data_IF_163462124603
#
_entry.id   IF_163462124603
#
_cell.length_a   1.000
_cell.length_b   1.000
_cell.length_c   1.000
_cell.angle_alpha   90.00
_cell.angle_beta   90.00
_cell.angle_gamma   90.00
#
_symmetry.space_group_name_H-M   'P 1'
#
loop_
_entity.id
_entity.type
_entity.pdbx_description
1 polymer ?
#
# COMPACT_ATOMS: atom_id res chain seq x y z
N UNK A 1 -0.20 -12.94 9.22
CA UNK A 1 -0.02 -14.31 8.57
C UNK A 1 0.99 -14.92 7.42
N UNK A 2 1.76 -15.44 7.50
CA UNK A 2 2.60 -15.36 6.58
C UNK A 2 1.85 -16.46 5.93
N UNK A 3 2.27 -16.55 4.08
CA UNK A 3 2.19 -17.63 3.30
C UNK A 3 2.88 -18.89 3.33
N UNK A 4 2.58 -19.67 3.31
CA UNK A 4 3.44 -20.99 3.46
C UNK A 4 2.66 -21.79 2.25
N UNK A 5 3.03 -21.95 1.11
CA UNK A 5 2.63 -23.32 0.03
C UNK A 5 3.61 -23.74 0.06
N UNK A 6 2.75 -25.08 0.11
CA UNK A 6 3.26 -26.42 0.52
C UNK A 6 3.66 -27.45 -0.62
N UNK A 7 4.34 -27.69 -1.61
CA UNK A 7 3.95 -28.95 -2.82
C UNK A 7 3.72 -29.70 -1.69
N UNK A 8 2.87 -30.49 -2.23
CA UNK A 8 2.64 -31.89 -1.52
C UNK A 8 2.54 -33.27 -2.93
N UNK A 9 3.11 -34.54 -2.56
CA UNK A 9 3.33 -35.44 -3.00
C UNK A 9 1.70 -35.90 -3.58
N UNK A 10 1.68 -36.13 -4.71
CA UNK A 10 0.23 -36.96 -5.84
C UNK A 10 -0.24 -38.04 -5.38
N UNK A 11 0.69 -38.47 -3.98
CA UNK A 11 -0.63 -39.43 -3.66
C UNK A 11 -1.27 -39.07 -2.34
N UNK A 12 -2.81 -39.14 -3.12
CA UNK A 12 -3.74 -38.37 -2.66
C UNK A 12 -4.28 -38.48 -0.53
N UNK A 13 -4.18 -37.25 -0.31
CA UNK A 13 -4.27 -37.20 1.33
C UNK A 13 -3.79 -35.90 1.90
N UNK A 14 -5.00 -35.53 2.85
CA UNK A 14 -4.29 -34.16 3.88
C UNK A 14 -3.08 -34.19 4.23
N UNK A 15 -2.45 -35.77 4.48
CA UNK A 15 -1.20 -35.81 4.98
C UNK A 15 -0.12 -36.00 4.21
N UNK A 16 0.18 -35.57 2.83
CA UNK A 16 1.27 -35.17 2.05
C UNK A 16 2.40 -34.58 2.62
N UNK A 17 3.74 -35.43 2.44
CA UNK A 17 4.69 -34.74 2.73
C UNK A 17 5.09 -33.50 1.71
N UNK A 18 5.99 -32.67 2.91
CA UNK A 18 6.12 -31.21 2.83
C UNK A 18 7.98 -31.47 1.58
N UNK A 19 7.27 -31.21 0.57
CA UNK A 19 8.76 -31.34 -0.16
C UNK A 19 9.08 -30.06 -0.45
N UNK A 20 8.56 -28.33 -0.52
CA UNK A 20 9.15 -27.62 -0.37
C UNK A 20 7.98 -26.47 0.62
N UNK A 21 9.00 -25.46 0.35
CA UNK A 21 8.01 -24.25 1.06
C UNK A 21 8.64 -22.92 0.33
N UNK A 22 7.33 -22.65 -0.40
CA UNK A 22 7.62 -21.73 -1.29
C UNK A 22 7.81 -19.76 -1.11
N UNK A 23 7.10 -19.82 0.06
CA UNK A 23 6.98 -18.46 0.60
C UNK A 23 6.96 -18.22 2.08
N UNK A 24 7.78 -17.41 3.11
CA UNK A 24 8.48 -17.62 4.12
C UNK A 24 7.50 -16.32 5.07
N UNK A 25 7.76 -16.43 6.60
CA UNK A 25 7.03 -16.14 7.14
C UNK A 25 7.30 -14.24 7.59
N UNK A 26 8.22 -13.81 6.13
CA UNK A 26 8.29 -12.53 6.32
C UNK A 26 7.32 -11.92 5.02
N UNK A 27 6.89 -12.41 4.48
CA UNK A 27 5.67 -12.32 3.46
C UNK A 27 4.52 -11.92 4.26
N UNK A 28 3.93 -10.88 4.46
CA UNK A 28 2.74 -11.15 4.79
C UNK A 28 1.61 -11.12 3.74
N UNK A 29 0.66 -12.04 3.37
CA UNK A 29 -0.68 -11.97 2.81
C UNK A 29 -1.50 -10.82 3.31
N UNK A 30 -1.92 -10.22 2.22
CA UNK A 30 -2.78 -8.70 2.22
C UNK A 30 -4.04 -9.39 1.85
N UNK A 31 -4.36 -10.39 0.45
CA UNK A 31 -5.11 -10.88 -0.20
C UNK A 31 -5.83 -12.34 -0.14
N UNK A 32 -6.20 -12.90 -0.58
CA UNK A 32 -6.83 -14.01 -0.36
C UNK A 32 -5.79 -14.54 -2.46
N UNK A 33 -5.08 -15.66 -2.40
CA UNK A 33 -4.78 -16.21 -4.21
C UNK A 33 -5.82 -16.30 -4.89
N UNK A 34 -5.74 -15.75 -6.16
CA UNK A 34 -6.21 -15.76 -7.41
C UNK A 34 -5.18 -17.08 -8.16
N UNK A 35 -6.34 -18.20 -9.07
CA UNK A 35 -5.50 -18.87 -9.71
C UNK A 35 -6.29 -19.28 -10.72
N UNK A 36 -5.79 -18.97 -12.02
CA UNK A 36 -6.21 -18.82 -13.79
C UNK A 36 -5.03 -18.54 -14.11
N UNK A 37 -5.24 -19.15 -15.77
CA UNK A 37 -4.27 -19.02 -16.44
C UNK A 37 -4.46 -17.49 -17.43
N UNK A 38 -3.57 -16.87 -17.02
CA UNK A 38 -3.42 -15.14 -17.63
C UNK A 38 -2.52 -14.94 -18.84
N UNK A 39 -1.71 -16.23 -18.74
CA UNK A 39 -1.20 -15.55 -20.15
C UNK A 39 -1.67 -16.78 -21.56
N UNK A 40 -2.57 -17.13 -20.65
CA UNK A 40 -3.58 -18.71 -21.94
C UNK A 40 -2.33 -19.22 -22.48
N UNK A 41 -1.51 -20.15 -21.98
CA UNK A 41 -0.64 -21.11 -22.07
C UNK A 41 -1.06 -21.94 -21.43
N UNK A 42 -2.45 -22.35 -21.21
CA UNK A 42 -2.84 -23.38 -20.71
C UNK A 42 -2.16 -23.85 -19.35
N UNK A 43 -1.86 -23.52 -18.37
CA UNK A 43 -1.66 -23.71 -16.99
C UNK A 43 -2.33 -22.37 -16.35
N UNK A 44 -2.47 -22.93 -15.06
CA UNK A 44 -2.80 -21.91 -13.77
C UNK A 44 -1.72 -20.90 -13.47
N UNK A 45 -2.04 -19.50 -13.85
CA UNK A 45 -1.03 -18.64 -12.76
C UNK A 45 -1.67 -18.54 -11.71
N UNK A 46 -0.70 -17.99 -10.79
CA UNK A 46 -1.25 -17.58 -9.48
C UNK A 46 -0.79 -15.90 -8.77
N UNK A 47 -1.88 -15.28 -8.22
CA UNK A 47 -1.96 -14.13 -8.06
C UNK A 47 -2.14 -13.84 -6.35
N UNK A 48 -1.39 -12.38 -5.49
CA UNK A 48 -1.78 -12.24 -4.34
C UNK A 48 -1.17 -10.84 -4.51
N UNK A 49 -1.63 -10.42 -3.20
CA UNK A 49 -1.05 -9.07 -2.91
C UNK A 49 -0.03 -9.48 -1.45
N UNK A 50 1.33 -9.10 -1.74
CA UNK A 50 1.74 -9.50 -0.28
C UNK A 50 3.06 -8.25 0.12
N UNK A 51 4.04 -8.55 1.25
CA UNK A 51 4.60 -7.21 1.41
C UNK A 51 4.61 -7.10 2.91
N UNK A 52 5.46 -5.93 3.14
CA UNK A 52 5.64 -5.55 5.03
C UNK A 52 5.76 -3.99 4.56
N UNK A 53 5.16 -3.61 5.85
CA UNK A 53 5.30 -1.97 6.07
C UNK A 53 6.66 -0.93 6.17
N UNK A 54 7.88 -2.06 6.21
CA UNK A 54 9.21 -1.48 5.55
C UNK A 54 9.16 -1.49 4.58
N UNK A 55 9.07 -2.36 3.80
CA UNK A 55 9.42 -2.71 2.45
C UNK A 55 8.59 -2.27 0.89
N UNK A 56 7.30 -2.02 1.62
CA UNK A 56 5.89 -1.90 0.62
C UNK A 56 4.98 -3.10 0.45
N UNK A 57 4.08 -2.82 0.17
CA UNK A 57 3.31 -3.59 -0.78
C UNK A 57 2.72 -3.76 -2.26
N UNK A 58 3.04 -5.38 -2.29
CA UNK A 58 2.85 -5.14 -4.23
C UNK A 58 1.98 -6.27 -4.79
N UNK A 59 1.43 -6.11 -5.48
CA UNK A 59 1.16 -7.58 -6.45
C UNK A 59 1.91 -8.39 -6.99
N UNK A 60 2.31 -9.77 -6.96
CA UNK A 60 3.21 -10.89 -7.31
C UNK A 60 2.34 -11.48 -7.88
N UNK A 61 2.70 -11.98 -9.07
CA UNK A 61 2.09 -12.52 -10.23
C UNK A 61 3.08 -14.31 -10.45
N UNK A 62 3.03 -15.19 -10.69
CA UNK A 62 3.36 -16.57 -10.51
C UNK A 62 2.95 -17.32 -11.96
N UNK A 63 3.96 -16.81 -13.03
CA UNK A 63 3.61 -17.52 -14.34
C UNK A 63 3.86 -18.60 -14.49
N UNK A 64 2.98 -19.80 -15.20
CA UNK A 64 2.68 -20.99 -14.79
C UNK A 64 4.12 -22.20 -15.40
N UNK A 65 4.33 -22.74 -14.63
CA UNK A 65 5.85 -23.46 -14.19
C UNK A 65 5.62 -25.00 -13.45
N UNK A 66 4.58 -24.62 -12.72
CA UNK A 66 4.16 -25.71 -11.94
C UNK A 66 5.11 -25.42 -10.60
N UNK A 67 5.39 -26.58 -9.67
CA UNK A 67 5.89 -26.43 -8.20
C UNK A 67 7.38 -25.71 -8.07
N UNK A 68 7.71 -25.03 -9.28
CA UNK A 68 9.25 -24.85 -9.52
C UNK A 68 9.01 -23.17 -9.60
N UNK A 69 8.82 -21.71 -8.68
CA UNK A 69 8.83 -20.78 -8.49
C UNK A 69 10.75 -20.14 -9.25
N UNK A 70 10.56 -20.24 -10.15
CA UNK A 70 11.99 -19.89 -11.55
C UNK A 70 11.72 -18.09 -11.02
N UNK A 71 12.60 -18.03 -9.90
CA UNK A 71 12.26 -16.42 -9.30
C UNK A 71 11.35 -15.02 -9.27
N UNK A 72 11.27 -14.51 -8.42
CA UNK A 72 10.36 -13.35 -8.61
C UNK A 72 10.97 -12.67 -9.96
N UNK A 73 9.52 -12.77 -10.51
CA UNK A 73 9.47 -11.77 -11.51
C UNK A 73 7.95 -11.14 -11.58
N UNK A 74 7.94 -9.60 -11.50
CA UNK A 74 6.81 -8.44 -10.88
C UNK A 74 6.70 -8.44 -10.18
N UNK A 75 7.17 -7.54 -8.81
CA UNK A 75 6.63 -6.78 -8.05
C UNK A 75 6.01 -5.20 -8.59
N UNK A 76 4.48 -5.56 -9.09
CA UNK A 76 3.74 -4.28 -9.10
C UNK A 76 3.63 -3.39 -7.89
N UNK A 77 4.86 -2.56 -7.20
CA UNK A 77 4.66 -2.30 -6.34
C UNK A 77 3.23 -1.08 -6.11
N UNK A 78 2.65 -1.17 -4.99
CA UNK A 78 1.33 -0.46 -4.53
C UNK A 78 2.02 0.91 -3.63
N UNK A 79 1.20 1.68 -4.17
CA UNK A 79 1.06 3.13 -3.19
C UNK A 79 0.64 2.88 -2.04
N UNK A 80 -0.09 1.96 -1.97
CA UNK A 80 -0.95 1.53 -0.79
C UNK A 80 -0.82 0.13 -0.15
N UNK A 81 -1.64 -0.21 0.80
CA UNK A 81 -1.71 -1.38 1.37
C UNK A 81 -2.22 -2.64 0.57
N UNK A 82 -2.86 -2.43 -0.35
CA UNK A 82 -3.41 -3.77 -1.12
C UNK A 82 -4.38 -4.72 -0.22
N UNK A 83 -5.87 -5.07 -0.51
CA UNK A 83 -6.30 -5.56 0.21
C UNK A 83 -7.41 -6.76 -0.48
N UNK A 84 -7.34 -6.49 -1.71
CA UNK A 84 -8.33 -7.31 -2.44
C UNK A 84 -6.92 -7.56 -4.11
N UNK A 85 -7.35 -8.92 -4.94
CA UNK A 85 -7.01 -8.78 -6.29
C UNK A 85 -8.04 -9.55 -6.35
N UNK A 86 -9.18 -9.10 -7.57
CA UNK A 86 -9.88 -9.43 -8.51
C UNK A 86 -9.21 -9.55 -10.05
N UNK A 87 -9.84 -10.02 -11.31
CA UNK A 87 -10.01 -10.48 -12.14
C UNK A 87 -10.92 -9.80 -13.12
N UNK A 88 -10.75 -8.95 -13.70
CA UNK A 88 -11.66 -8.98 -15.12
C UNK A 88 -11.45 -8.14 -16.49
N UNK A 89 -12.04 -8.16 -17.66
CA UNK A 89 -11.29 -7.55 -18.70
C UNK A 89 -12.12 -6.20 -18.50
N UNK A 90 -11.57 -5.26 -17.97
CA UNK A 90 -11.56 -3.71 -17.57
C UNK A 90 -11.43 -2.64 -18.76
N UNK A 91 -11.45 -3.21 -20.18
CA UNK A 91 -10.95 -2.27 -21.07
C UNK A 91 -11.71 -2.90 -22.71
N UNK A 92 -12.27 -4.19 -22.50
CA UNK A 92 -12.99 -4.69 -23.35
C UNK A 92 -12.34 -5.20 -24.45
N UNK A 93 -10.96 -5.45 -24.18
CA UNK A 93 -10.18 -6.28 -25.21
C UNK A 93 -9.85 -7.74 -24.97
N UNK A 94 -10.35 -8.27 -24.80
CA UNK A 94 -10.92 -9.76 -24.28
C UNK A 94 -9.91 -10.62 -23.58
N UNK A 95 -8.97 -10.13 -22.86
CA UNK A 95 -7.95 -10.35 -22.35
C UNK A 95 -8.33 -9.89 -20.79
N UNK A 96 -7.88 -11.11 -19.32
CA UNK A 96 -8.18 -10.69 -18.32
C UNK A 96 -6.72 -9.92 -17.54
N UNK A 97 -7.88 -8.57 -16.79
CA UNK A 97 -7.10 -7.23 -16.51
C UNK A 97 -6.91 -7.97 -14.88
N UNK A 98 -5.68 -7.39 -14.26
CA UNK A 98 -5.89 -7.79 -12.73
C UNK A 98 -6.35 -6.17 -11.81
N UNK A 99 -7.11 -6.19 -10.92
CA UNK A 99 -8.13 -5.24 -10.43
C UNK A 99 -7.63 -5.18 -8.63
N UNK A 100 -6.87 -4.54 -8.18
CA UNK A 100 -6.20 -4.43 -7.13
C UNK A 100 -6.48 -3.31 -6.07
N UNK A 101 -7.98 -4.00 -5.13
CA UNK A 101 -8.56 -3.18 -4.47
C UNK A 101 -7.21 -2.41 -3.68
N UNK A 102 -7.55 -1.00 -3.22
CA UNK A 102 -6.48 0.10 -1.86
C UNK A 102 -7.57 0.40 -0.57
N UNK A 103 -7.21 0.22 0.35
CA UNK A 103 -8.24 0.20 1.39
C UNK A 103 -7.08 1.43 2.31
N UNK A 104 -6.10 1.56 2.12
CA UNK A 104 -5.04 2.47 2.67
C UNK A 104 -5.84 3.96 1.94
N UNK A 105 -5.84 4.13 1.03
CA UNK A 105 -6.14 5.39 -0.08
C UNK A 105 -7.29 5.36 -0.57
N UNK A 106 -7.82 4.48 -0.56
CA UNK A 106 -9.13 4.67 -0.80
C UNK A 106 -9.38 4.57 -2.07
N UNK A 107 -8.69 3.52 -3.60
CA UNK A 107 -8.02 3.28 -4.30
C UNK A 107 -8.58 1.99 -5.13
N UNK A 108 -8.57 2.10 -6.52
CA UNK A 108 -8.16 0.83 -7.41
C UNK A 108 -7.10 1.01 -8.01
N UNK A 109 -6.32 -0.04 -8.33
CA UNK A 109 -5.06 -0.22 -8.85
C UNK A 109 -5.49 -1.27 -10.14
N UNK A 110 -5.67 -0.72 -11.59
CA UNK A 110 -5.45 -2.07 -12.56
C UNK A 110 -4.26 -1.71 -13.27
N UNK A 111 -4.39 -3.22 -13.42
CA UNK A 111 -3.11 -3.70 -14.29
C UNK A 111 -3.85 -4.04 -15.19
N UNK A 112 -3.56 -3.73 -16.35
CA UNK A 112 -3.45 -3.98 -17.76
C UNK A 112 -2.70 -5.32 -18.53
N UNK A 113 -3.60 -6.22 -18.81
CA UNK A 113 -2.94 -7.47 -19.25
C UNK A 113 -3.51 -7.44 -20.92
N UNK A 114 -2.40 -7.03 -21.69
CA UNK A 114 -2.53 -6.75 -23.51
C UNK A 114 -2.06 -8.29 -24.45
N UNK A 115 -2.75 -9.20 -23.57
CA UNK A 115 -2.33 -11.03 -24.64
C UNK A 115 -1.28 -10.82 -24.14
N UNK A 116 -0.24 -10.30 -23.45
CA UNK A 116 1.14 -11.44 -23.81
C UNK A 116 1.63 -11.91 -21.80
N UNK A 117 0.35 -11.55 -21.23
CA UNK A 117 0.21 -12.73 -20.07
C UNK A 117 1.06 -11.55 -19.06
N UNK A 118 1.70 -10.25 -19.52
CA UNK A 118 2.11 -9.81 -18.65
C UNK A 118 1.60 -8.38 -18.36
N UNK A 119 0.91 -7.75 -17.03
CA UNK A 119 -0.01 -6.56 -16.93
C UNK A 119 1.49 -5.63 -17.20
N UNK A 120 1.11 -4.32 -18.57
CA UNK A 120 1.85 -3.93 -18.99
C UNK A 120 0.98 -2.38 -17.64
N UNK A 121 0.46 -1.78 -17.62
CA UNK A 121 -0.08 -0.56 -17.02
C UNK A 121 -0.78 -0.40 -15.69
N UNK A 122 -0.17 0.61 -14.98
CA UNK A 122 -1.06 0.37 -13.45
C UNK A 122 -1.89 1.90 -13.50
N UNK A 123 -3.09 1.34 -13.48
CA UNK A 123 -4.09 2.45 -13.90
C UNK A 123 -4.30 2.67 -12.19
N UNK A 124 -3.77 3.39 -11.35
CA UNK A 124 -4.47 4.04 -9.95
C UNK A 124 -6.07 4.53 -10.41
N UNK A 125 -7.26 4.00 -10.82
CA UNK A 125 -8.32 4.13 -10.24
C UNK A 125 -8.85 4.52 -8.86
N UNK A 126 -8.05 5.09 -8.13
CA UNK A 126 -8.15 5.93 -7.01
C UNK A 126 -8.87 7.36 -7.55
N UNK A 127 -10.21 8.04 -6.79
CA UNK A 127 -10.54 9.65 -7.25
C UNK A 127 -9.20 10.10 -6.53
N UNK A 128 -8.30 10.51 -7.69
CA UNK A 128 -7.23 11.61 -7.23
C UNK A 128 -8.31 12.50 -6.98
N UNK A 129 -7.65 13.59 -5.67
CA UNK A 129 -8.43 14.49 -5.11
C UNK A 129 -8.66 15.53 -6.47
N UNK A 130 -9.70 16.10 -6.78
CA UNK A 130 -10.10 17.41 -7.78
C UNK A 130 -8.94 18.08 -7.33
N UNK A 131 -8.90 18.00 -6.09
CA UNK A 131 -7.81 19.82 -5.88
C UNK A 131 -7.10 19.23 -4.45
N UNK A 132 -5.47 19.80 -4.14
CA UNK A 132 -4.92 19.53 -2.85
C UNK A 132 -5.97 20.05 -1.66
N UNK A 133 -5.67 19.13 -0.42
CA UNK A 133 -6.14 19.56 0.58
C UNK A 133 -5.20 19.21 1.96
N UNK A 134 -5.27 20.10 2.94
CA UNK A 134 -4.56 19.51 4.02
C UNK A 134 -6.10 19.42 5.03
N UNK A 135 -5.78 18.34 5.36
CA UNK A 135 -7.72 17.69 5.87
C UNK A 135 -7.18 18.28 7.83
N UNK A 136 -8.36 18.45 8.53
CA UNK A 136 -8.49 18.52 9.68
C UNK A 136 -7.87 17.45 10.27
N UNK A 137 -7.07 16.79 11.64
CA UNK A 137 -6.38 16.14 12.58
C UNK A 137 -7.84 15.30 12.81
N UNK A 138 -7.36 14.14 13.25
CA UNK A 138 -8.73 13.26 13.49
C UNK A 138 -8.37 11.99 14.45
N UNK A 139 -8.78 11.78 15.63
CA UNK A 139 -9.42 12.60 16.26
C UNK A 139 -8.40 13.85 16.80
N UNK A 140 -9.60 15.27 16.91
CA UNK A 140 -9.22 16.38 17.54
C UNK A 140 -9.94 16.78 18.61
N UNK A 141 -9.64 16.78 20.26
CA UNK A 141 -8.50 16.17 20.24
C UNK A 141 -7.95 14.81 20.57
N UNK A 142 -6.81 14.32 21.00
CA UNK A 142 -6.47 12.68 20.40
C UNK A 142 -5.97 12.30 21.52
N UNK A 143 -5.93 11.16 22.05
CA UNK A 143 -4.79 10.13 22.57
C UNK A 143 -4.99 8.58 22.61
N UNK A 144 -3.41 8.09 22.30
CA UNK A 144 -2.54 8.38 21.95
C UNK A 144 -2.15 9.48 20.82
N UNK A 145 -2.82 8.81 19.62
CA UNK A 145 -2.46 8.90 18.01
C UNK A 145 -3.55 10.00 17.77
N UNK A 146 -3.17 10.68 16.24
CA UNK A 146 -3.69 11.05 15.52
C UNK A 146 -3.45 11.01 14.20
N UNK A 147 -4.41 11.23 13.20
CA UNK A 147 -4.41 11.45 11.92
C UNK A 147 -4.40 12.75 11.09
N UNK A 148 -3.30 12.57 10.41
CA UNK A 148 -3.22 14.02 9.72
C UNK A 148 -3.72 13.55 8.16
N UNK A 149 -4.62 14.10 7.59
CA UNK A 149 -5.07 13.65 6.01
C UNK A 149 -4.93 15.05 4.75
N UNK A 150 -3.80 14.39 3.68
CA UNK A 150 -3.16 15.34 2.94
C UNK A 150 -3.68 14.56 1.90
N UNK A 151 -4.69 15.35 0.80
CA UNK A 151 -5.19 15.55 -0.47
C UNK A 151 -4.28 15.88 -1.28
N UNK A 152 -3.67 15.02 -2.50
CA UNK A 152 -2.37 15.85 -3.52
C UNK A 152 -3.50 15.48 -4.73
N UNK A 153 -3.51 16.80 -5.78
CA UNK A 153 -4.27 16.41 -6.87
C UNK A 153 -3.48 16.00 -7.87
N UNK A 154 -2.10 16.49 -7.78
CA UNK A 154 -1.01 15.56 -9.12
C UNK A 154 0.25 15.38 -7.72
N UNK A 155 1.10 14.47 -8.53
CA UNK A 155 2.28 14.29 -8.10
C UNK A 155 3.31 15.56 -7.21
N UNK A 156 3.60 15.39 -6.39
CA UNK A 156 4.43 16.41 -6.00
C UNK A 156 5.97 16.18 -5.69
N UNK A 157 7.48 16.50 -6.23
CA UNK A 157 8.54 16.10 -5.99
C UNK A 157 9.18 16.57 -4.72
N UNK A 158 8.46 17.86 -3.42
CA UNK A 158 8.78 18.29 -2.17
C UNK A 158 7.90 17.85 -1.56
N UNK A 159 7.87 17.43 -0.95
CA UNK A 159 6.38 17.42 0.34
C UNK A 159 7.19 17.02 1.65
N UNK A 160 7.11 17.89 2.37
CA UNK A 160 7.34 17.55 4.16
C UNK A 160 6.11 17.85 4.79
N UNK A 161 6.04 17.22 5.90
CA UNK A 161 4.72 16.97 6.76
C UNK A 161 5.85 17.28 8.43
N UNK A 162 5.75 18.37 9.32
CA UNK A 162 6.39 18.37 10.29
C UNK A 162 5.31 19.00 11.66
N UNK A 163 5.79 18.54 12.79
CA UNK A 163 5.00 18.88 13.81
C UNK A 163 5.47 19.53 14.46
N UNK A 164 5.04 21.02 15.07
CA UNK A 164 5.35 21.95 16.07
C UNK A 164 4.77 22.34 17.15
N UNK A 165 5.69 22.66 18.47
CA UNK A 165 5.09 23.40 19.47
C UNK A 165 3.90 24.74 19.24
N UNK A 166 3.76 25.14 19.94
CA UNK A 166 3.12 26.84 20.19
C UNK A 166 4.54 27.50 20.14
N UNK A 167 5.93 26.99 20.44
CA UNK A 167 6.82 28.09 20.52
C UNK A 167 7.34 28.18 19.25
N UNK A 168 6.89 27.23 18.10
CA UNK A 168 7.49 27.04 16.76
C UNK A 168 9.05 26.16 16.54
N UNK A 169 9.02 25.13 18.03
CA UNK A 169 10.12 24.25 18.09
C UNK A 169 9.47 22.91 17.19
N UNK A 170 10.23 22.22 16.36
CA UNK A 170 10.14 21.60 15.78
C UNK A 170 10.05 19.81 16.93
N UNK A 171 8.89 19.15 16.79
CA UNK A 171 8.72 18.22 17.34
C UNK A 171 8.91 17.00 17.25
N UNK A 172 8.24 16.72 15.87
CA UNK A 172 8.45 15.52 15.31
C UNK A 172 8.52 15.97 13.60
N UNK A 173 9.12 15.23 12.67
CA UNK A 173 9.17 15.15 11.28
C UNK A 173 8.50 13.86 10.74
N UNK A 174 7.02 13.75 10.58
CA UNK A 174 6.38 12.90 9.53
C UNK A 174 6.76 12.42 8.35
N UNK A 175 7.06 13.24 7.62
CA UNK A 175 7.22 12.82 6.34
C UNK A 175 8.41 14.17 5.86
N UNK A 176 9.55 13.29 4.89
CA UNK A 176 10.29 14.44 3.58
C UNK A 176 10.02 13.44 2.90
N UNK A 177 9.92 14.17 1.57
CA UNK A 177 10.24 13.31 0.25
C UNK A 177 9.27 13.98 -0.87
N UNK A 178 9.29 12.92 -1.98
CA UNK A 178 7.94 12.78 -2.70
C UNK A 178 6.50 11.99 -2.53
N UNK A 179 5.79 12.44 -3.30
CA UNK A 179 4.08 11.81 -2.88
C UNK A 179 3.68 11.64 -4.33
N UNK A 180 2.99 10.79 -4.85
CA UNK A 180 2.20 10.95 -5.99
C UNK A 180 1.05 11.58 -5.51
N UNK A 181 0.52 11.50 -6.69
CA UNK A 181 -1.01 11.94 -6.56
C UNK A 181 -1.99 10.78 -5.74
N UNK A 182 -2.70 11.82 -5.44
CA UNK A 182 -3.53 10.61 -4.16
C UNK A 182 -4.18 11.26 -2.75
N UNK A 183 -4.78 10.55 -1.76
CA UNK A 183 -5.53 10.48 -0.87
C UNK A 183 -3.93 10.32 0.61
N UNK A 184 -3.69 11.15 0.99
CA UNK A 184 -2.18 10.41 2.20
C UNK A 184 -2.85 10.97 3.57
N UNK A 185 -2.27 9.90 4.34
CA UNK A 185 -2.67 9.69 5.83
C UNK A 185 -1.59 9.47 6.80
N UNK A 186 -1.21 10.65 7.67
CA UNK A 186 0.03 10.44 8.54
C UNK A 186 -0.12 10.14 9.89
N UNK A 187 0.31 9.69 10.21
CA UNK A 187 0.11 9.20 11.78
C UNK A 187 0.96 10.22 13.34
N UNK A 188 0.67 10.81 13.80
CA UNK A 188 1.23 11.28 14.60
C UNK A 188 0.83 10.48 16.09
N UNK A 189 1.71 9.89 16.89
CA UNK A 189 1.47 9.03 17.92
C UNK A 189 1.92 9.99 19.26
N UNK A 190 1.68 11.29 18.63
CA UNK A 190 1.79 11.91 20.76
C UNK A 190 3.39 12.04 21.38
N UNK A 191 4.58 11.75 20.21
CA UNK A 191 5.54 11.73 20.83
C UNK A 191 6.73 12.60 19.80
N UNK A 192 7.92 13.00 19.97
CA UNK A 192 8.90 13.88 19.74
C UNK A 192 9.93 12.67 19.20
N UNK A 193 11.05 13.60 18.29
CA UNK A 193 11.94 12.72 17.30
C UNK A 193 12.76 11.65 17.99
N UNK A 194 12.80 11.84 19.48
CA UNK A 194 13.75 11.25 20.00
C UNK A 194 12.58 9.64 20.71
N UNK A 195 11.30 9.60 20.34
CA UNK A 195 10.40 8.51 21.39
C UNK A 195 9.60 9.10 22.59
N UNK A 196 10.04 10.19 22.77
CA UNK A 196 9.34 10.62 24.00
C UNK A 196 8.01 11.05 24.11
N UNK A 197 7.48 11.12 25.13
CA UNK A 197 5.83 11.04 25.02
C UNK A 197 6.21 13.14 25.28
N UNK A 198 5.34 14.00 24.19
CA UNK A 198 4.99 15.16 24.26
C UNK A 198 4.12 15.14 25.34
N UNK A 199 4.00 16.84 26.12
CA UNK A 199 2.99 17.05 27.28
C UNK A 199 1.85 17.05 26.56
N UNK A 200 0.66 17.55 27.10
CA UNK A 200 -0.89 17.34 26.61
C UNK A 200 -0.47 18.94 26.46
N UNK A 201 -1.57 19.46 25.29
CA UNK A 201 -1.38 20.60 24.98
C UNK A 201 -1.87 20.50 23.19
N UNK A 202 -1.46 22.18 22.98
CA UNK A 202 -2.11 22.63 21.01
C UNK A 202 -0.77 22.51 20.46
N UNK A 203 -0.46 21.33 19.49
CA UNK A 203 0.52 21.43 18.46
C UNK A 203 0.14 22.00 17.01
N UNK A 204 0.50 22.44 16.43
CA UNK A 204 0.65 22.42 15.12
C UNK A 204 1.40 21.74 13.69
N UNK A 205 0.88 21.35 12.95
CA UNK A 205 1.18 20.18 11.79
C UNK A 205 1.41 21.53 10.68
N UNK A 206 2.48 21.47 9.59
CA UNK A 206 3.26 22.17 9.17
C UNK A 206 3.23 21.68 7.77
N UNK A 207 2.42 21.59 6.37
CA UNK A 207 2.79 20.73 5.77
C UNK A 207 3.40 21.93 4.13
N UNK A 208 4.02 21.20 3.48
CA UNK A 208 4.94 22.28 2.28
C UNK A 208 4.64 21.15 1.00
N UNK A 209 4.68 21.66 -0.01
CA UNK A 209 4.31 20.71 -1.22
C UNK A 209 4.40 21.43 -2.27
N UNK A 210 5.45 21.53 -2.91
CA UNK A 210 6.19 21.95 -3.74
C UNK A 210 6.63 23.77 -3.82
N UNK A 211 6.58 24.26 -2.59
CA UNK A 211 6.93 25.61 -1.83
C UNK A 211 5.67 26.11 -1.37
N UNK A 212 4.04 25.36 -1.42
CA UNK A 212 2.75 25.86 -0.91
C UNK A 212 3.12 25.35 0.77
N UNK A 213 2.67 26.23 1.36
CA UNK A 213 3.03 25.86 2.37
C UNK A 213 1.77 26.38 3.73
N UNK A 214 0.97 25.61 3.89
CA UNK A 214 -0.49 25.37 4.49
C UNK A 214 -0.35 24.90 6.57
N UNK A 215 -1.00 25.48 7.66
CA UNK A 215 -0.33 24.54 8.54
C UNK A 215 -1.79 24.69 10.04
N UNK A 216 -2.10 23.64 10.39
CA UNK A 216 -3.37 23.62 10.91
C UNK A 216 -2.48 23.47 12.48
N UNK A 217 -4.09 23.09 13.27
CA UNK A 217 -3.40 22.85 14.98
C UNK A 217 -4.38 21.80 14.98
N UNK A 218 -3.97 20.83 16.13
CA UNK A 218 -4.56 19.29 16.79
C UNK A 218 -3.75 19.69 18.26
N UNK A 219 -5.18 18.87 19.09
CA UNK A 219 -4.82 18.73 20.31
C UNK A 219 -4.51 17.54 21.25
N UNK A 220 -3.40 17.18 21.83
CA UNK A 220 -3.10 16.06 22.65
C UNK A 220 -3.40 16.49 24.05
N UNK A 221 -4.02 14.92 24.21
CA UNK A 221 -4.59 15.16 25.71
C UNK A 221 -3.63 14.03 26.86
N UNK A 222 -4.11 14.03 28.00
CA UNK A 222 -2.96 13.80 28.84
C UNK A 222 -2.72 12.35 28.77
#
# INVERSE_FOLDING_TARGET
MGLVVKRLSAEGGLSGEVLEVLYDEHLFLRSWVVVRDLNADGVDDWVFVGGNRASGFGVFVEWGGGLSPTQEEETHRLTGDGTGVLLGDVDDDGDLDLVVLDSALGGVHVLKNSGGGQPTAVVTAGAVPAQYRLGDSYPNPFNPAVVIPLDLATDAAGVSLTVYDVLGQRVRQLWQGALPAGTHRFTWDGRDEVARDVAAGVYLYRVEVDGRVEAKTTTKLP
#
